data_IF_158525500670
#
_entry.id   IF_158525500670
#
_cell.length_a   1.000
_cell.length_b   1.000
_cell.length_c   1.000
_cell.angle_alpha   90.00
_cell.angle_beta   90.00
_cell.angle_gamma   90.00
#
_symmetry.space_group_name_H-M   'P 1'
#
loop_
_entity.id
_entity.type
_entity.pdbx_description
1 polymer ?
#
# COMPACT_ATOMS: atom_id res chain seq x y z
N UNK A 1 -11.55 24.16 32.97
CA UNK A 1 -11.75 23.77 32.15
C UNK A 1 -10.49 22.86 32.08
N UNK A 2 -10.20 21.23 31.94
CA UNK A 2 -9.16 20.36 31.51
C UNK A 2 -8.96 20.28 29.89
N UNK A 3 -8.28 20.91 28.90
CA UNK A 3 -8.41 20.26 27.79
C UNK A 3 -7.78 18.79 28.02
N UNK A 4 -8.78 18.35 27.32
CA UNK A 4 -7.76 16.47 26.80
C UNK A 4 -6.95 16.42 26.15
N UNK A 5 -5.87 16.20 26.80
CA UNK A 5 -4.24 16.32 25.24
C UNK A 5 -4.61 14.71 24.66
N UNK A 6 -4.95 15.25 23.32
CA UNK A 6 -5.07 14.05 22.34
C UNK A 6 -3.60 13.96 21.87
N UNK A 7 -3.27 13.18 22.39
CA UNK A 7 -1.94 12.20 21.94
C UNK A 7 -2.25 11.77 20.31
N UNK A 8 -1.68 12.30 19.30
CA UNK A 8 -1.91 11.87 17.98
C UNK A 8 -0.37 10.69 17.73
N UNK A 9 -0.59 9.07 17.70
CA UNK A 9 0.82 8.95 16.82
C UNK A 9 0.58 8.39 15.89
N UNK A 10 1.44 9.07 14.93
CA UNK A 10 0.70 8.49 13.63
C UNK A 10 1.55 6.93 13.54
N UNK A 11 0.91 6.04 12.62
CA UNK A 11 0.94 4.17 12.56
C UNK A 11 2.60 4.65 11.94
N UNK A 12 3.21 3.50 12.12
CA UNK A 12 4.57 3.03 11.13
C UNK A 12 4.24 2.53 10.24
N UNK A 13 5.45 2.68 9.43
CA UNK A 13 5.26 1.82 7.67
C UNK A 13 5.24 0.13 8.15
N UNK A 14 5.18 -0.38 9.21
CA UNK A 14 5.13 -1.60 9.21
C UNK A 14 3.45 -1.93 9.73
N UNK A 15 2.73 -1.18 10.53
CA UNK A 15 1.90 -0.88 10.98
C UNK A 15 0.81 -0.59 9.92
N UNK A 16 1.03 0.27 8.46
CA UNK A 16 0.53 0.65 7.41
C UNK A 16 0.50 -0.56 6.47
N UNK A 17 1.49 -1.09 6.23
CA UNK A 17 2.05 -2.34 5.32
C UNK A 17 1.17 -3.48 5.88
N UNK A 18 0.91 -3.88 7.49
CA UNK A 18 0.08 -4.83 7.53
C UNK A 18 -1.16 -4.83 8.04
N UNK A 19 -1.63 -3.29 8.11
CA UNK A 19 -3.11 -3.31 7.32
C UNK A 19 -3.84 -2.91 5.80
N UNK A 20 -2.73 -2.31 5.10
CA UNK A 20 -3.29 -3.06 3.51
C UNK A 20 -3.00 -4.77 3.08
N UNK A 21 -2.18 -5.11 3.93
CA UNK A 21 -2.52 -6.49 3.36
C UNK A 21 -3.43 -7.38 4.13
N UNK A 22 -3.99 -6.84 5.00
CA UNK A 22 -5.28 -7.08 5.74
C UNK A 22 -6.45 -6.94 4.83
N UNK A 23 -6.73 -5.64 4.60
CA UNK A 23 -7.37 -4.97 3.26
C UNK A 23 -7.86 -5.94 2.26
N UNK A 24 -6.17 -5.92 1.18
CA UNK A 24 -6.27 -6.71 0.27
C UNK A 24 -7.10 -8.09 0.80
N UNK A 25 -6.22 -8.80 1.33
CA UNK A 25 -6.75 -10.14 1.43
C UNK A 25 -8.51 -10.07 2.15
N UNK A 26 -8.67 -9.04 2.62
CA UNK A 26 -10.65 -8.89 2.47
C UNK A 26 -11.48 -8.31 1.46
N UNK A 27 -10.66 -7.57 0.59
CA UNK A 27 -11.16 -7.55 -1.09
C UNK A 27 -11.07 -8.55 -1.62
N UNK A 28 -9.74 -9.77 -1.83
CA UNK A 28 -9.40 -10.26 -2.89
C UNK A 28 -10.64 -11.47 -2.40
N UNK A 29 -11.34 -12.22 -1.32
CA UNK A 29 -12.13 -12.98 -0.90
C UNK A 29 -13.25 -12.39 -1.01
N UNK A 30 -13.53 -10.68 -0.98
CA UNK A 30 -15.04 -10.51 -1.23
C UNK A 30 -15.40 -10.07 -3.01
N UNK A 31 -14.34 -10.26 -3.78
CA UNK A 31 -14.32 -10.49 -5.65
C UNK A 31 -14.79 -12.00 -5.50
N UNK A 32 -13.83 -12.86 -5.17
CA UNK A 32 -13.85 -14.43 -5.43
C UNK A 32 -15.27 -14.77 -5.29
N UNK A 33 -15.95 -14.04 -3.85
CA UNK A 33 -17.16 -14.12 -3.32
C UNK A 33 -18.23 -13.91 -4.27
N UNK A 34 -17.69 -13.11 -4.90
CA UNK A 34 -18.47 -11.92 -5.82
C UNK A 34 -18.54 -13.19 -7.10
N UNK A 35 -17.67 -13.79 -7.57
CA UNK A 35 -17.45 -14.49 -8.69
C UNK A 35 -18.42 -15.81 -8.30
N UNK A 36 -18.40 -16.56 -7.04
CA UNK A 36 -18.64 -17.48 -6.93
C UNK A 36 -20.35 -17.65 -7.02
N UNK A 37 -21.05 -16.49 -6.70
CA UNK A 37 -22.37 -16.05 -6.96
C UNK A 37 -23.04 -15.61 -7.96
N UNK A 38 -21.59 -15.43 -8.86
CA UNK A 38 -22.23 -15.04 -10.04
C UNK A 38 -22.49 -16.53 -11.02
N UNK A 39 -21.65 -16.96 -10.80
CA UNK A 39 -21.33 -18.39 -11.18
C UNK A 39 -22.38 -19.20 -10.82
N UNK A 40 -23.14 -19.30 -9.54
CA UNK A 40 -24.32 -19.91 -8.89
C UNK A 40 -25.14 -19.44 -9.59
N UNK A 41 -25.58 -18.22 -9.61
CA UNK A 41 -26.68 -17.33 -10.18
C UNK A 41 -26.79 -17.42 -12.00
N UNK A 42 -25.42 -17.76 -12.64
CA UNK A 42 -25.55 -18.46 -14.34
C UNK A 42 -26.20 -19.87 -14.29
N UNK A 43 -25.57 -20.33 -13.21
CA UNK A 43 -25.94 -21.85 -13.25
C UNK A 43 -27.80 -21.93 -13.02
N UNK A 44 -28.13 -21.04 -12.32
CA UNK A 44 -29.77 -21.03 -12.21
C UNK A 44 -30.71 -20.19 -13.03
N UNK A 45 -29.86 -19.66 -13.90
CA UNK A 45 -30.69 -18.64 -14.87
C UNK A 45 -30.85 -20.15 -15.77
N UNK A 46 -29.50 -21.11 -16.09
CA UNK A 46 -30.01 -21.98 -17.15
C UNK A 46 -30.84 -23.14 -16.54
N UNK A 47 -31.01 -22.91 -15.52
CA UNK A 47 -31.95 -24.42 -14.94
C UNK A 47 -33.38 -23.43 -15.10
N UNK A 48 -34.02 -22.32 -14.81
CA UNK A 48 -34.57 -21.88 -14.85
C UNK A 48 -35.12 -21.97 -16.36
N UNK A 49 -34.37 -21.60 -17.26
CA UNK A 49 -34.64 -21.48 -18.92
C UNK A 49 -34.75 -22.87 -19.79
N UNK A 50 -34.28 -23.64 -18.87
CA UNK A 50 -34.69 -25.00 -19.17
C UNK A 50 -36.07 -25.54 -18.70
N UNK A 51 -36.61 -24.85 -17.36
CA UNK A 51 -38.01 -25.47 -17.52
C UNK A 51 -39.05 -24.67 -17.58
N UNK A 52 -38.64 -23.36 -18.36
CA UNK A 52 -39.71 -22.94 -19.18
C UNK A 52 -40.01 -23.01 -20.74
N UNK A 53 -38.73 -23.75 -20.91
CA UNK A 53 -38.60 -23.98 -22.45
C UNK A 53 -39.67 -25.49 -22.14
N UNK A 54 -39.34 -26.16 -21.44
CA UNK A 54 -40.27 -27.65 -21.26
C UNK A 54 -41.88 -27.45 -21.18
N UNK A 55 -42.29 -25.87 -20.78
CA UNK A 55 -43.44 -25.65 -20.16
C UNK A 55 -44.38 -24.81 -21.31
N UNK A 56 -45.60 -25.10 -20.97
CA UNK A 56 -46.31 -24.03 -22.21
C UNK A 56 -46.68 -23.22 -21.41
N UNK A 57 -46.64 -23.24 -20.11
CA UNK A 57 -47.55 -21.73 -19.52
C UNK A 57 -46.33 -21.39 -18.11
N UNK A 58 -46.02 -20.30 -17.46
CA UNK A 58 -45.08 -20.14 -16.60
C UNK A 58 -45.89 -20.55 -15.50
N UNK A 59 -45.91 -21.53 -14.45
CA UNK A 59 -46.72 -21.53 -13.05
C UNK A 59 -45.90 -20.09 -11.69
N UNK A 60 -46.52 -20.73 -10.87
CA UNK A 60 -45.95 -20.17 -9.49
C UNK A 60 -44.44 -20.32 -9.05
N UNK A 61 -44.44 -21.09 -9.26
CA UNK A 61 -42.64 -21.98 -9.09
C UNK A 61 -41.65 -21.20 -10.30
N UNK A 62 -41.83 -21.13 -11.33
CA UNK A 62 -40.86 -20.28 -12.00
C UNK A 62 -40.98 -18.65 -11.55
N UNK A 63 -42.10 -18.10 -11.30
CA UNK A 63 -42.08 -16.94 -10.76
C UNK A 63 -41.05 -16.78 -9.96
N UNK A 64 -41.66 -17.33 -8.74
CA UNK A 64 -41.01 -17.63 -7.61
C UNK A 64 -39.94 -17.76 -7.61
N UNK A 65 -39.24 -18.48 -8.56
CA UNK A 65 -37.30 -18.70 -8.61
C UNK A 65 -36.74 -17.07 -9.14
N UNK A 66 -37.80 -16.76 -10.48
CA UNK A 66 -37.43 -15.85 -11.00
C UNK A 66 -37.39 -14.43 -10.20
N UNK A 67 -37.84 -14.25 -8.97
CA UNK A 67 -37.81 -13.12 -7.83
C UNK A 67 -36.21 -13.70 -6.78
N UNK A 68 -36.50 -14.72 -6.62
CA UNK A 68 -35.09 -15.14 -5.77
C UNK A 68 -34.01 -14.99 -6.49
N UNK A 69 -33.80 -15.33 -7.67
CA UNK A 69 -32.74 -14.64 -8.71
C UNK A 69 -32.55 -13.76 -9.15
N UNK A 70 -33.26 -12.83 -9.03
CA UNK A 70 -33.66 -11.34 -9.61
C UNK A 70 -32.87 -10.51 -8.06
N UNK A 71 -33.33 -11.18 -6.93
CA UNK A 71 -33.03 -10.83 -5.56
C UNK A 71 -31.19 -11.17 -4.92
N UNK A 72 -30.90 -12.46 -5.73
CA UNK A 72 -29.59 -12.77 -5.24
C UNK A 72 -28.74 -12.19 -6.19
N UNK A 73 -29.09 -11.11 -7.61
CA UNK A 73 -28.51 -10.44 -8.49
C UNK A 73 -28.35 -9.21 -7.91
N UNK A 74 -29.31 -8.21 -7.55
CA UNK A 74 -29.54 -7.73 -6.39
C UNK A 74 -28.10 -7.45 -5.34
N UNK A 75 -28.56 -8.61 -4.98
CA UNK A 75 -27.50 -8.69 -3.31
C UNK A 75 -25.87 -8.97 -4.03
N UNK A 76 -25.90 -9.54 -5.03
CA UNK A 76 -24.59 -9.53 -6.02
C UNK A 76 -23.92 -8.18 -6.40
N UNK A 77 -24.79 -7.72 -7.10
CA UNK A 77 -24.73 -6.23 -7.32
C UNK A 77 -24.09 -5.21 -6.18
N UNK A 78 -24.64 -5.43 -4.98
CA UNK A 78 -24.34 -4.49 -3.84
C UNK A 78 -23.08 -4.77 -3.63
N UNK A 79 -22.98 -6.15 -3.44
CA UNK A 79 -22.04 -6.37 -2.57
C UNK A 79 -20.27 -6.01 -4.02
N UNK A 80 -20.79 -6.05 -4.63
CA UNK A 80 -19.88 -5.62 -6.57
C UNK A 80 -19.29 -4.38 -5.65
N UNK A 81 -20.17 -3.29 -5.86
CA UNK A 81 -20.29 -1.52 -6.20
C UNK A 81 -19.26 -1.52 -4.39
N UNK A 82 -19.87 -1.88 -3.43
CA UNK A 82 -19.25 -2.02 -1.83
C UNK A 82 -17.93 -2.97 -2.32
N UNK A 83 -17.38 -3.77 -2.64
CA UNK A 83 -15.83 -4.07 -3.08
C UNK A 83 -15.31 -3.01 -3.89
N UNK A 84 -15.73 -2.30 -4.93
CA UNK A 84 -15.13 -1.04 -5.53
C UNK A 84 -14.71 -0.05 -4.93
N UNK A 85 -16.04 0.51 -4.27
CA UNK A 85 -15.39 1.40 -3.08
C UNK A 85 -14.38 1.07 -2.27
N UNK A 86 -14.48 0.45 -1.45
CA UNK A 86 -13.55 -0.35 -0.65
C UNK A 86 -11.99 -0.45 -1.29
N UNK A 87 -11.78 -0.65 -2.37
CA UNK A 87 -10.79 -1.05 -3.58
C UNK A 87 -10.69 0.40 -3.55
N UNK A 88 -11.43 1.63 -4.26
CA UNK A 88 -10.69 2.61 -3.96
C UNK A 88 -10.21 3.36 -2.66
N UNK A 89 -10.87 3.42 -2.01
CA UNK A 89 -10.28 3.76 -0.59
C UNK A 89 -9.07 3.42 0.02
N UNK A 90 -8.93 1.89 0.12
CA UNK A 90 -7.49 1.60 0.13
C UNK A 90 -6.46 2.10 -0.79
N UNK A 91 -6.24 2.10 -2.31
CA UNK A 91 -5.75 2.94 -2.89
C UNK A 91 -5.82 3.81 -2.95
N UNK A 92 -6.59 5.22 -2.31
CA UNK A 92 -6.45 5.87 -1.59
C UNK A 92 -5.54 6.35 -0.73
N UNK A 93 -5.67 5.53 0.55
CA UNK A 93 -4.87 5.51 1.80
C UNK A 93 -3.66 4.95 1.81
N UNK A 94 -3.26 4.24 0.97
CA UNK A 94 -1.96 3.54 0.45
C UNK A 94 -0.96 4.55 -0.14
N UNK A 95 -1.93 5.75 -1.17
CA UNK A 95 -1.13 6.73 -1.48
C UNK A 95 -0.73 7.51 -0.91
N UNK A 96 -1.34 7.83 0.14
CA UNK A 96 -1.16 8.93 1.10
C UNK A 96 -0.02 8.92 1.69
N UNK A 97 0.74 7.28 2.09
CA UNK A 97 1.50 7.11 2.94
C UNK A 97 3.13 6.68 2.52
N UNK A 98 2.69 6.18 1.26
CA UNK A 98 4.14 5.55 0.08
C UNK A 98 3.76 6.49 -1.20
N UNK A 99 5.34 6.94 -1.04
CA UNK A 99 6.08 7.36 -2.98
C UNK A 99 5.11 6.24 -3.89
N UNK A 100 4.09 6.20 -4.46
CA UNK A 100 3.88 5.13 -4.90
C UNK A 100 4.32 5.16 -6.51
N UNK A 101 5.21 3.84 -6.78
CA UNK A 101 5.89 3.74 -8.02
C UNK A 101 4.78 4.56 -9.08
N UNK A 102 5.39 4.53 -10.74
CA UNK A 102 4.45 5.08 -11.77
C UNK A 102 3.88 3.78 -12.04
N UNK A 103 4.62 2.84 -12.46
CA UNK A 103 3.70 1.53 -12.85
C UNK A 103 3.12 1.22 -11.58
N UNK A 104 2.51 1.02 -10.69
CA UNK A 104 1.76 0.58 -9.41
C UNK A 104 0.96 1.44 -9.38
N UNK A 105 0.76 2.79 -9.98
CA UNK A 105 -0.05 3.97 -9.85
C UNK A 105 -1.10 3.51 -11.34
N UNK A 106 -0.34 2.85 -12.38
CA UNK A 106 -0.90 2.42 -14.00
C UNK A 106 -1.97 1.06 -13.43
N UNK A 107 -1.33 0.32 -12.38
CA UNK A 107 -2.06 -0.95 -12.34
C UNK A 107 -3.11 -0.23 -11.47
N UNK A 108 -3.19 0.32 -10.45
CA UNK A 108 -4.10 1.02 -9.60
C UNK A 108 -5.43 1.51 -10.54
N UNK A 109 -5.12 2.11 -11.24
CA UNK A 109 -5.75 2.97 -12.25
C UNK A 109 -6.47 1.46 -13.45
N UNK A 110 -5.93 0.89 -13.85
CA UNK A 110 -6.05 -0.04 -14.58
C UNK A 110 -7.33 -0.86 -13.64
N UNK A 111 -6.90 -1.19 -12.92
CA UNK A 111 -7.95 -2.17 -11.76
C UNK A 111 -9.23 -1.51 -11.43
N UNK A 112 -9.56 -0.30 -11.12
CA UNK A 112 -10.01 0.81 -11.13
C UNK A 112 -10.89 0.74 -12.28
N UNK A 113 -10.94 0.65 -13.36
CA UNK A 113 -11.23 0.86 -14.80
C UNK A 113 -11.49 -0.39 -14.92
N UNK A 114 -11.42 -1.81 -14.38
CA UNK A 114 -11.61 -3.17 -14.76
C UNK A 114 -13.00 -2.93 -14.02
N UNK A 115 -13.40 -2.41 -13.07
CA UNK A 115 -13.99 -2.11 -11.83
C UNK A 115 -15.39 -1.62 -12.47
N UNK A 116 -15.16 -0.37 -13.24
CA UNK A 116 -16.51 0.03 -13.52
C UNK A 116 -17.00 -0.94 -14.69
N UNK A 117 -16.12 -1.15 -15.15
CA UNK A 117 -16.86 -2.19 -16.64
C UNK A 117 -17.43 -3.68 -15.92
N UNK A 118 -17.76 -3.92 -15.23
CA UNK A 118 -17.76 -5.15 -14.38
C UNK A 118 -19.86 -5.02 -13.97
N UNK A 119 -20.01 -3.86 -13.84
CA UNK A 119 -21.33 -3.33 -14.10
C UNK A 119 -22.36 -1.96 -14.65
N UNK A 120 -21.87 -2.13 -15.84
CA UNK A 120 -22.68 -1.40 -16.82
C UNK A 120 -23.77 -0.75 -17.02
N UNK A 121 -24.37 0.49 -16.78
CA UNK A 121 -25.31 1.01 -17.59
C UNK A 121 -26.97 0.35 -17.78
N UNK A 122 -26.79 -0.23 -18.90
CA UNK A 122 -27.06 -1.49 -19.38
C UNK A 122 -27.49 -2.17 -18.62
N UNK A 123 -26.38 -2.89 -18.10
CA UNK A 123 -26.71 -4.30 -16.86
C UNK A 123 -27.88 -4.00 -15.97
N UNK A 124 -27.25 -2.20 -15.27
CA UNK A 124 -28.40 -1.97 -14.30
C UNK A 124 -29.88 -1.84 -14.57
N UNK A 125 -30.12 -1.22 -16.10
CA UNK A 125 -31.10 -1.09 -16.68
C UNK A 125 -32.01 -2.39 -16.99
N UNK A 126 -31.37 -3.24 -17.38
CA UNK A 126 -31.84 -4.66 -17.45
C UNK A 126 -32.42 -5.17 -16.11
N UNK A 127 -31.84 -5.20 -15.13
CA UNK A 127 -31.94 -5.79 -13.71
C UNK A 127 -33.24 -4.76 -13.50
N UNK A 128 -32.99 -3.64 -13.74
CA UNK A 128 -34.46 -2.57 -13.06
C UNK A 128 -35.71 -2.84 -14.10
N UNK A 129 -35.13 -3.52 -15.37
CA UNK A 129 -36.40 -3.64 -16.25
C UNK A 129 -37.69 -4.92 -16.04
N UNK A 130 -36.65 -5.95 -15.45
CA UNK A 130 -36.95 -7.32 -15.45
C UNK A 130 -37.71 -7.00 -14.35
N UNK A 131 -37.33 -6.28 -13.01
CA UNK A 131 -38.08 -6.18 -11.76
C UNK A 131 -39.40 -5.43 -11.67
N UNK A 132 -39.29 -4.87 -12.59
CA UNK A 132 -40.69 -4.14 -12.98
C UNK A 132 -41.85 -4.73 -13.60
N UNK A 133 -41.16 -5.80 -14.62
CA UNK A 133 -41.95 -5.88 -15.59
C UNK A 133 -42.61 -7.77 -15.07
N UNK A 134 -41.87 -8.49 -14.02
CA UNK A 134 -41.92 -9.65 -13.39
C UNK A 134 -43.21 -9.88 -13.44
N UNK A 135 -44.34 -9.14 -13.12
CA UNK A 135 -45.78 -9.55 -13.36
C UNK A 135 -46.54 -9.56 -14.00
N UNK A 136 -45.87 -8.80 -15.47
CA UNK A 136 -46.54 -8.54 -16.22
C UNK A 136 -46.44 -8.64 -17.31
N UNK A 137 -45.05 -9.93 -17.75
CA UNK A 137 -44.24 -10.49 -18.38
C UNK A 137 -45.49 -11.63 -18.47
N UNK A 138 -45.45 -12.18 -20.47
CA UNK A 138 -45.93 -13.57 -20.52
C UNK A 138 -44.43 -14.41 -20.85
N UNK A 139 -44.60 -15.59 -21.03
CA UNK A 139 -43.54 -16.59 -21.15
C UNK A 139 -42.42 -16.20 -22.23
N UNK A 140 -43.00 -15.75 -23.40
CA UNK A 140 -41.82 -15.82 -24.24
C UNK A 140 -41.03 -14.36 -23.95
N UNK A 141 -41.66 -13.35 -23.51
CA UNK A 141 -40.59 -12.23 -22.99
C UNK A 141 -39.67 -12.57 -21.80
N UNK A 142 -39.83 -13.36 -21.01
CA UNK A 142 -39.71 -13.87 -19.82
C UNK A 142 -38.43 -14.85 -20.14
N UNK A 143 -38.43 -15.57 -21.41
CA UNK A 143 -37.25 -16.19 -21.78
C UNK A 143 -36.45 -15.56 -22.17
N UNK A 144 -36.97 -14.37 -23.09
CA UNK A 144 -36.11 -13.58 -24.05
C UNK A 144 -35.25 -12.77 -23.00
N UNK A 145 -35.89 -12.29 -21.72
CA UNK A 145 -35.22 -11.65 -20.76
C UNK A 145 -34.25 -12.71 -19.93
N UNK A 146 -34.40 -13.40 -19.92
CA UNK A 146 -33.71 -14.18 -19.18
C UNK A 146 -32.30 -14.99 -20.08
N UNK A 147 -32.62 -15.10 -21.21
CA UNK A 147 -31.16 -15.15 -21.99
C UNK A 147 -30.32 -14.21 -22.39
N UNK A 148 -31.22 -12.75 -22.02
CA UNK A 148 -30.25 -11.23 -22.20
C UNK A 148 -29.39 -11.65 -20.68
N UNK A 149 -30.08 -12.03 -19.86
CA UNK A 149 -29.84 -11.87 -18.42
C UNK A 149 -28.56 -12.88 -18.41
N UNK A 150 -28.46 -14.17 -19.26
CA UNK A 150 -27.45 -15.00 -18.90
C UNK A 150 -26.59 -14.53 -19.86
N UNK A 151 -26.74 -13.83 -20.67
CA UNK A 151 -25.41 -13.33 -21.69
C UNK A 151 -24.48 -12.38 -20.31
N UNK A 152 -25.01 -11.35 -19.92
CA UNK A 152 -25.29 -9.75 -18.89
C UNK A 152 -24.17 -10.78 -17.60
N UNK A 153 -24.67 -12.13 -16.99
CA UNK A 153 -23.96 -12.36 -16.27
C UNK A 153 -22.75 -12.57 -16.51
N UNK A 154 -22.90 -13.55 -17.50
CA UNK A 154 -21.18 -14.22 -17.97
C UNK A 154 -20.17 -13.01 -18.44
N UNK A 155 -20.91 -12.11 -18.91
CA UNK A 155 -20.11 -10.76 -18.84
C UNK A 155 -19.33 -10.23 -17.99
N UNK A 156 -20.37 -10.36 -16.52
CA UNK A 156 -19.89 -9.86 -15.14
C UNK A 156 -18.87 -10.69 -14.55
N UNK A 157 -19.05 -12.56 -15.12
CA UNK A 157 -18.26 -13.39 -14.33
C UNK A 157 -16.55 -12.71 -15.14
N UNK A 158 -16.45 -12.69 -16.19
CA UNK A 158 -15.36 -12.61 -17.21
C UNK A 158 -14.26 -10.99 -16.55
N UNK A 159 -15.25 -10.44 -16.04
CA UNK A 159 -14.88 -8.82 -15.63
C UNK A 159 -14.65 -9.51 -14.38
N UNK A 160 -15.08 -10.25 -13.54
CA UNK A 160 -15.02 -10.17 -11.97
C UNK A 160 -13.48 -11.00 -11.83
N UNK A 161 -13.78 -11.79 -13.21
CA UNK A 161 -12.50 -13.07 -13.15
C UNK A 161 -11.14 -12.43 -13.58
N UNK A 162 -11.13 -11.01 -14.70
CA UNK A 162 -9.94 -10.04 -14.91
C UNK A 162 -9.76 -9.07 -13.55
N UNK A 163 -10.66 -8.67 -13.24
CA UNK A 163 -10.67 -7.86 -11.98
C UNK A 163 -10.16 -8.52 -10.77
N UNK A 164 -10.11 -9.91 -10.59
CA UNK A 164 -9.71 -10.99 -9.53
C UNK A 164 -7.87 -10.95 -9.85
N UNK A 165 -7.41 -11.53 -10.87
CA UNK A 165 -6.36 -11.56 -11.32
C UNK A 165 -5.78 -10.13 -11.97
N UNK A 166 -5.81 -8.95 -11.89
CA UNK A 166 -5.25 -7.79 -12.14
C UNK A 166 -5.22 -7.62 -10.03
N UNK A 167 -6.15 -7.76 -9.19
CA UNK A 167 -5.76 -7.56 -7.97
C UNK A 167 -5.00 -8.08 -7.55
N UNK A 168 -4.85 -9.82 -7.84
CA UNK A 168 -3.67 -10.61 -7.24
C UNK A 168 -2.02 -9.63 -7.92
N UNK A 169 -1.81 -9.16 -9.35
CA UNK A 169 -0.82 -8.43 -9.70
C UNK A 169 -0.72 -7.79 -9.15
N UNK A 170 -1.59 -6.79 -8.87
CA UNK A 170 -0.91 -5.17 -8.07
C UNK A 170 -0.85 -5.94 -6.62
N UNK A 171 -1.66 -6.82 -5.59
CA UNK A 171 -1.24 -7.58 -4.81
C UNK A 171 0.35 -7.73 -4.37
N UNK A 172 0.71 -8.46 -5.50
CA UNK A 172 2.56 -9.23 -5.71
C UNK A 172 3.45 -7.92 -6.03
N UNK A 173 3.05 -6.99 -6.73
CA UNK A 173 3.81 -5.72 -7.29
C UNK A 173 3.81 -4.81 -5.74
N UNK A 174 3.04 -4.65 -5.30
CA UNK A 174 3.06 -3.84 -4.06
C UNK A 174 4.16 -4.66 -2.84
N UNK A 175 3.75 -5.69 -2.59
CA UNK A 175 4.42 -6.69 -2.10
C UNK A 175 6.03 -6.55 -2.29
N UNK A 176 6.32 -6.80 -3.69
CA UNK A 176 7.72 -6.65 -4.15
C UNK A 176 8.66 -5.11 -3.86
N UNK A 177 7.98 -4.22 -3.93
CA UNK A 177 8.20 -3.08 -3.93
C UNK A 177 8.68 -2.77 -2.28
N UNK A 178 7.65 -3.34 -1.11
CA UNK A 178 7.97 -3.71 0.08
C UNK A 178 8.97 -3.81 0.78
N UNK A 179 9.13 -5.14 -0.45
CA UNK A 179 10.44 -5.86 0.14
C UNK A 179 11.92 -5.24 -0.07
N UNK A 180 11.67 -4.80 -1.57
CA UNK A 180 13.08 -3.71 -2.19
C UNK A 180 13.60 -2.76 -0.91
N UNK A 181 12.25 -2.08 -0.49
CA UNK A 181 12.31 -0.95 0.35
C UNK A 181 12.81 -1.56 2.14
N UNK A 182 12.44 -2.66 2.14
CA UNK A 182 12.89 -3.19 3.69
C UNK A 182 14.60 -3.88 3.20
N UNK A 183 14.76 -4.19 2.49
CA UNK A 183 16.33 -4.46 1.70
C UNK A 183 17.23 -3.40 2.13
N UNK A 184 16.94 -2.22 1.30
CA UNK A 184 17.42 -1.02 1.22
C UNK A 184 17.99 -0.12 2.79
N UNK A 185 16.70 -0.55 3.41
CA UNK A 185 17.00 -0.40 4.92
C UNK A 185 17.93 -0.78 5.48
N UNK A 186 17.49 -2.36 5.44
CA UNK A 186 18.17 -3.19 6.21
C UNK A 186 19.92 -3.15 5.96
N UNK A 187 20.04 -2.93 4.20
CA UNK A 187 21.43 -2.19 4.00
C UNK A 187 22.12 -1.39 4.50
N UNK A 188 21.21 -0.19 4.17
CA UNK A 188 21.71 0.96 5.13
C UNK A 188 22.35 0.63 6.56
N UNK A 189 21.08 0.14 7.63
CA UNK A 189 21.48 -0.09 8.63
C UNK A 189 22.94 -0.94 8.76
N UNK A 190 22.93 -2.23 7.79
CA UNK A 190 24.16 -2.51 7.74
C UNK A 190 25.67 -1.98 7.70
N UNK A 191 25.62 -1.26 6.70
CA UNK A 191 26.11 -0.03 6.14
C UNK A 191 26.89 0.58 7.49
N UNK A 192 25.62 1.18 8.06
CA UNK A 192 25.57 1.99 9.47
C UNK A 192 26.69 1.52 10.74
N UNK A 193 26.29 0.08 10.84
CA UNK A 193 26.96 -0.64 11.78
C UNK A 193 28.49 -1.17 11.29
N UNK A 194 28.51 -1.48 10.25
CA UNK A 194 30.32 -1.17 9.49
C UNK A 194 30.59 -0.33 9.70
N UNK A 195 30.43 1.10 9.67
CA UNK A 195 30.97 2.07 10.01
C UNK A 195 31.48 2.01 11.56
N UNK A 196 30.46 2.30 12.35
CA UNK A 196 30.63 1.95 13.62
C UNK A 196 31.37 0.66 13.97
N UNK A 197 31.39 -0.28 13.29
CA UNK A 197 32.67 -1.90 13.89
C UNK A 197 34.01 -1.41 13.47
N UNK A 198 34.13 -0.34 12.55
CA UNK A 198 35.56 0.05 11.64
C UNK A 198 35.90 1.65 13.18
N UNK A 199 35.43 1.49 14.11
CA UNK A 199 35.48 3.21 14.77
C UNK A 199 34.96 4.46 13.69
N UNK A 200 34.68 3.84 12.81
CA UNK A 200 33.75 5.61 12.03
C UNK A 200 32.60 6.28 12.43
N UNK A 201 32.35 7.22 12.57
CA UNK A 201 31.17 7.69 12.85
C UNK A 201 30.25 7.55 11.75
N UNK A 202 29.05 7.16 11.91
CA UNK A 202 27.92 7.36 10.53
C UNK A 202 27.55 8.47 10.23
N UNK A 203 27.32 8.03 8.93
CA UNK A 203 27.13 9.17 7.86
C UNK A 203 25.33 9.60 8.50
N UNK A 204 25.40 10.18 8.83
CA UNK A 204 23.24 10.66 8.61
C UNK A 204 23.17 10.97 7.84
N UNK A 205 22.95 10.60 6.54
CA UNK A 205 21.95 10.55 5.44
C UNK A 205 20.44 11.02 5.83
N UNK A 206 20.01 12.08 6.43
CA UNK A 206 18.44 12.53 6.26
C UNK A 206 18.06 12.57 5.09
N UNK A 207 17.78 11.38 4.70
CA UNK A 207 16.80 11.67 3.52
C UNK A 207 16.39 13.31 3.30
N UNK A 208 16.49 13.91 2.23
CA UNK A 208 16.33 15.19 1.90
C UNK A 208 14.99 14.45 1.46
N UNK A 209 13.59 14.91 2.37
CA UNK A 209 12.57 15.49 1.52
C UNK A 209 12.69 16.39 0.96
N UNK A 210 12.47 16.15 -0.34
CA UNK A 210 12.76 17.65 -1.52
C UNK A 210 10.85 17.51 -1.23
N UNK A 211 10.53 18.75 -0.94
CA UNK A 211 9.67 19.62 -0.75
C UNK A 211 9.17 19.83 -1.94
N UNK A 212 7.63 19.09 -2.38
CA UNK A 212 7.72 19.22 -3.90
C UNK A 212 6.47 20.94 -3.83
N UNK A 213 6.75 21.98 -2.87
CA UNK A 213 6.31 23.00 -2.90
C UNK A 213 6.58 24.49 -4.45
N UNK A 214 8.06 23.90 -5.25
CA UNK A 214 8.22 25.10 -6.40
C UNK A 214 7.87 23.84 -7.35
N UNK A 215 6.76 23.92 -8.01
CA UNK A 215 6.57 24.06 -9.47
C UNK A 215 5.45 24.74 -10.07
N UNK A 216 6.04 25.83 -10.97
CA UNK A 216 5.27 26.34 -11.86
C UNK A 216 4.35 27.52 -11.75
N UNK A 217 5.00 28.61 -11.55
CA UNK A 217 4.69 29.99 -12.30
C UNK A 217 4.96 30.21 -13.35
N UNK A 218 4.04 30.32 -14.29
CA UNK A 218 4.22 30.64 -15.46
C UNK A 218 5.05 32.17 -15.81
N UNK A 219 6.30 32.21 -16.65
CA UNK A 219 6.70 33.58 -17.04
C UNK A 219 5.79 34.16 -17.76
N UNK A 220 5.45 35.08 -17.78
CA UNK A 220 5.04 35.99 -18.74
C UNK A 220 5.93 36.88 -19.32
N UNK A 221 6.17 37.17 -20.62
CA UNK A 221 7.25 37.85 -21.23
C UNK A 221 6.50 39.04 -21.89
N UNK A 222 6.51 40.46 -21.46
CA UNK A 222 6.76 41.45 -22.10
C UNK A 222 7.40 42.43 -21.90
N UNK A 223 8.31 43.27 -23.03
CA UNK A 223 9.38 44.51 -22.38
C UNK A 223 9.21 45.98 -22.64
N UNK A 224 9.68 46.33 -21.78
CA UNK A 224 10.15 47.71 -21.92
C UNK A 224 9.21 48.88 -22.31
N UNK A 225 9.57 49.99 -22.32
CA UNK A 225 10.75 50.75 -21.33
C UNK A 225 10.25 52.28 -21.01
N UNK A 226 11.57 52.52 -19.89
CA UNK A 226 11.04 54.03 -19.60
C UNK A 226 11.12 55.01 -18.60
N UNK A 227 11.54 55.61 -17.59
CA UNK A 227 12.31 56.64 -17.30
C UNK A 227 12.49 57.00 -15.85
N UNK A 228 13.58 57.06 -15.40
CA UNK A 228 13.88 58.26 -14.70
C UNK A 228 13.79 58.39 -13.31
N UNK A 229 14.90 57.93 -12.78
CA UNK A 229 15.51 58.82 -11.30
C UNK A 229 14.70 60.17 -10.90
N UNK A 230 14.97 60.92 -9.47
CA UNK A 230 15.85 60.78 -8.97
C UNK A 230 15.96 60.87 -7.17
N UNK A 231 16.87 60.57 -6.05
CA UNK A 231 17.25 61.28 -5.35
C UNK A 231 16.57 61.17 -3.99
N UNK A 232 16.94 60.43 -3.18
CA UNK A 232 17.80 60.71 -1.50
C UNK A 232 17.33 62.06 -1.26
N UNK A 233 17.21 62.80 0.05
CA UNK A 233 18.14 62.11 1.46
C UNK A 233 17.60 62.00 2.80
N UNK A 234 18.41 61.51 3.45
CA UNK A 234 18.83 61.31 5.01
C UNK A 234 17.61 61.65 6.14
N UNK A 235 18.17 61.24 7.24
CA UNK A 235 18.36 61.50 8.87
C UNK A 235 17.49 60.12 9.87
N UNK A 236 19.14 60.01 10.38
CA UNK A 236 19.95 59.98 11.55
C UNK A 236 18.66 60.42 12.89
N UNK A 237 18.65 59.63 13.73
CA UNK A 237 19.65 59.93 14.84
C UNK A 237 18.95 59.21 16.35
N UNK A 238 19.47 58.62 17.08
CA UNK A 238 19.95 58.31 18.83
C UNK A 238 18.85 57.77 19.32
N UNK A 239 19.63 57.01 20.30
CA UNK A 239 20.21 56.64 21.11
C UNK A 239 19.40 57.17 22.74
N UNK A 240 19.18 56.42 23.53
CA UNK A 240 19.89 56.45 25.06
C UNK A 240 19.20 55.01 25.78
N UNK A 241 19.31 54.39 26.73
CA UNK A 241 19.80 54.17 28.03
C UNK A 241 19.00 54.69 28.71
N UNK A 242 18.34 53.35 29.41
CA UNK A 242 19.46 53.54 31.25
C UNK A 242 18.27 52.35 31.86
N UNK A 243 19.15 51.65 32.74
CA UNK A 243 19.29 51.01 34.02
C UNK A 243 18.51 50.85 34.71
N UNK A 244 18.55 49.97 35.45
CA UNK A 244 19.10 49.59 37.13
C UNK A 244 17.65 49.39 37.72
N UNK A 245 17.12 47.86 38.39
CA UNK A 245 17.24 47.65 39.86
C UNK A 245 16.76 46.13 39.88
N UNK A 246 17.37 45.09 40.24
CA UNK A 246 17.58 44.83 41.31
C UNK A 246 15.97 44.22 42.36
N UNK A 247 15.85 43.19 42.64
CA UNK A 247 15.96 42.28 44.03
C UNK A 247 15.47 41.33 43.68
N UNK A 248 16.31 40.37 44.01
CA UNK A 248 16.10 39.05 44.92
C UNK A 248 14.96 37.99 44.87
N UNK A 249 14.94 36.60 44.17
CA UNK A 249 14.25 35.77 45.18
C UNK A 249 14.51 34.44 44.15
N UNK A 250 15.34 33.90 45.48
CA UNK A 250 16.27 32.56 45.58
C UNK A 250 15.11 31.73 45.88
N UNK A 251 15.02 30.87 44.86
CA UNK A 251 14.30 28.82 44.93
C UNK A 251 14.63 28.22 44.16
N UNK A 252 15.70 27.29 44.85
CA UNK A 252 15.42 26.05 44.70
C UNK A 252 15.93 25.39 42.83
N UNK A 253 16.89 25.93 42.48
CA UNK A 253 16.90 24.75 40.99
C UNK A 253 17.68 23.83 41.71
N UNK A 254 16.81 22.60 41.70
CA UNK A 254 16.85 21.50 41.29
C UNK A 254 17.22 20.94 39.79
N UNK A 255 18.44 20.50 40.02
CA UNK A 255 19.72 19.81 39.51
C UNK A 255 18.85 18.96 37.73
N UNK A 256 18.47 19.64 36.88
CA UNK A 256 18.42 18.88 35.37
C UNK A 256 19.42 18.85 34.86
N UNK A 257 20.38 17.96 35.38
CA UNK A 257 21.45 17.49 34.56
C UNK A 257 21.45 17.25 33.35
N UNK A 258 21.82 18.38 32.17
CA UNK A 258 21.41 18.11 31.12
C UNK A 258 22.80 17.24 30.71
N UNK A 259 22.26 15.75 30.82
CA UNK A 259 23.58 15.05 30.09
C UNK A 259 24.07 15.42 28.54
N UNK A 260 24.80 15.69 28.70
CA UNK A 260 25.47 16.04 27.04
C UNK A 260 26.30 14.98 27.47
N UNK A 261 25.69 13.66 27.05
CA UNK A 261 26.37 12.12 26.84
C UNK A 261 27.39 12.66 25.56
N UNK A 262 28.50 12.51 25.63
CA UNK A 262 29.49 11.89 25.03
C UNK A 262 29.21 10.77 24.13
N UNK A 263 28.60 10.37 23.36
CA UNK A 263 28.17 9.47 22.26
C UNK A 263 29.53 8.85 22.25
N UNK A 264 29.52 7.84 23.16
CA UNK A 264 30.80 6.45 23.51
C UNK A 264 30.57 5.69 22.26
N UNK A 265 31.60 5.25 21.66
CA UNK A 265 31.72 4.57 20.82
C UNK A 265 30.99 2.95 21.27
N UNK A 266 30.03 2.06 20.60
CA UNK A 266 29.20 1.41 20.89
C UNK A 266 30.34 0.12 21.28
N UNK A 267 29.84 -0.63 22.58
CA UNK A 267 30.84 -1.93 22.96
C UNK A 267 30.57 -2.61 21.98
N UNK A 268 31.48 -3.81 21.88
CA UNK A 268 31.47 -5.07 20.76
C UNK A 268 30.17 -5.82 21.36
N UNK A 269 29.57 -5.88 22.64
CA UNK A 269 28.80 -6.83 23.09
C UNK A 269 27.27 -5.61 22.26
N UNK A 270 27.55 -4.63 22.26
CA UNK A 270 26.45 -3.93 22.04
C UNK A 270 26.53 -3.88 20.00
N UNK A 271 27.66 -3.83 19.61
CA UNK A 271 26.88 -4.35 17.96
C UNK A 271 26.58 -5.09 17.72
N UNK A 272 27.29 -6.24 18.54
CA UNK A 272 27.15 -8.03 18.34
C UNK A 272 25.32 -8.29 18.47
N UNK A 273 24.80 -7.23 19.73
CA UNK A 273 23.23 -7.31 19.73
C UNK A 273 22.34 -6.43 18.61
N UNK A 274 22.67 -5.56 18.07
CA UNK A 274 22.68 -4.87 16.69
C UNK A 274 22.73 -5.71 15.56
N UNK A 275 23.63 -6.36 15.60
CA UNK A 275 23.89 -7.37 14.02
C UNK A 275 22.80 -8.60 14.31
N UNK A 276 22.68 -9.09 15.69
CA UNK A 276 21.17 -9.90 15.49
C UNK A 276 20.39 -9.48 15.71
N UNK A 277 19.99 -8.32 15.77
CA UNK A 277 18.96 -7.55 15.20
C UNK A 277 18.51 -7.62 13.35
N UNK A 278 19.64 -6.66 13.12
CA UNK A 278 19.56 -6.89 12.00
C UNK A 278 19.38 -8.40 10.87
N UNK A 279 19.66 -9.03 11.53
CA UNK A 279 20.00 -10.83 11.00
C UNK A 279 18.89 -11.15 11.07
N UNK A 280 17.62 -10.92 12.68
CA UNK A 280 16.02 -11.30 12.47
C UNK A 280 15.52 -10.43 11.72
N UNK A 281 15.83 -8.98 11.32
CA UNK A 281 15.14 -8.50 9.95
C UNK A 281 15.12 -9.18 8.69
N UNK A 282 16.39 -9.07 8.40
CA UNK A 282 16.65 -10.30 7.42
C UNK A 282 15.68 -11.31 7.17
N UNK A 283 15.88 -12.06 8.58
CA UNK A 283 14.95 -13.36 8.90
C UNK A 283 13.60 -13.15 7.92
N UNK A 284 13.13 -12.27 8.12
CA UNK A 284 11.59 -11.78 7.98
C UNK A 284 11.69 -11.32 6.41
N UNK A 285 12.45 -10.96 6.59
CA UNK A 285 12.51 -10.46 4.92
C UNK A 285 12.53 -11.72 3.84
N UNK A 286 13.00 -12.22 4.14
CA UNK A 286 13.50 -13.74 3.27
C UNK A 286 11.69 -14.42 3.96
N UNK A 287 10.89 -14.44 4.42
CA UNK A 287 9.68 -14.72 4.61
C UNK A 287 9.21 -14.27 3.79
N UNK A 288 9.01 -12.70 3.54
CA UNK A 288 8.29 -11.55 2.51
C UNK A 288 8.36 -12.40 1.02
N UNK A 289 10.00 -12.69 1.05
CA UNK A 289 10.12 -12.93 -0.39
C UNK A 289 9.16 -14.41 -0.58
N UNK A 290 9.50 -15.27 -0.22
CA UNK A 290 8.82 -16.57 -0.24
C UNK A 290 7.21 -16.46 -0.45
N UNK A 291 6.59 -15.37 0.23
CA UNK A 291 5.18 -15.45 -0.05
C UNK A 291 5.07 -14.50 -0.94
N UNK A 292 5.94 -13.79 -1.45
CA UNK A 292 5.93 -13.15 -3.03
C UNK A 292 6.23 -14.23 -3.94
N UNK A 293 6.94 -15.22 -3.56
CA UNK A 293 7.41 -16.45 -4.84
C UNK A 293 5.41 -17.28 -4.89
N UNK A 294 5.16 -17.39 -3.39
CA UNK A 294 4.10 -18.17 -3.47
C UNK A 294 2.57 -17.27 -4.54
N UNK A 295 2.55 -16.12 -4.32
CA UNK A 295 1.60 -15.18 -4.68
C UNK A 295 1.78 -15.41 -6.39
N UNK A 296 3.10 -15.30 -6.60
CA UNK A 296 3.29 -15.57 -8.35
C UNK A 296 2.80 -16.56 -8.43
N UNK A 297 3.16 -17.41 -8.38
CA UNK A 297 2.88 -19.14 -8.49
C UNK A 297 0.55 -19.18 -8.71
N UNK A 298 0.30 -18.20 -7.65
CA UNK A 298 -1.15 -18.21 -7.99
C UNK A 298 -1.32 -17.42 -9.16
N UNK A 299 -0.86 -16.99 -9.90
CA UNK A 299 -1.09 -15.98 -11.06
C UNK A 299 -1.66 -16.93 -12.05
N UNK A 300 -2.27 -16.37 -13.11
CA UNK A 300 -2.46 -16.97 -14.48
C UNK A 300 -1.33 -17.45 -15.32
N UNK A 301 -1.06 -16.41 -15.17
CA UNK A 301 0.59 -15.83 -15.93
C UNK A 301 1.80 -15.42 -14.88
N UNK A 302 2.41 -16.75 -14.38
CA UNK A 302 3.52 -15.93 -13.27
C UNK A 302 4.19 -15.33 -14.04
N UNK A 303 5.23 -14.39 -13.03
CA UNK A 303 5.99 -13.54 -13.79
C UNK A 303 7.37 -14.57 -13.18
N UNK A 304 8.44 -14.42 -14.24
CA UNK A 304 9.76 -14.67 -14.02
C UNK A 304 10.61 -13.99 -12.89
N UNK A 305 10.62 -14.37 -11.84
CA UNK A 305 11.45 -14.06 -10.86
C UNK A 305 12.72 -14.21 -10.45
N UNK A 306 13.58 -13.56 -10.34
CA UNK A 306 15.31 -14.58 -9.90
C UNK A 306 15.35 -15.32 -9.01
N UNK A 307 15.97 -16.26 -9.19
CA UNK A 307 16.22 -17.34 -8.05
C UNK A 307 17.31 -16.48 -6.56
N UNK A 308 17.08 -15.67 -6.15
CA UNK A 308 18.02 -15.47 -4.84
C UNK A 308 17.97 -15.95 -3.63
N UNK A 309 17.42 -17.24 -3.64
CA UNK A 309 17.89 -18.44 -2.71
C UNK A 309 18.83 -18.74 -2.29
N UNK A 310 20.01 -18.85 -3.29
CA UNK A 310 21.31 -19.10 -2.50
C UNK A 310 21.95 -17.92 -1.47
N UNK A 311 21.58 -16.39 -2.61
CA UNK A 311 22.28 -15.16 -2.05
C UNK A 311 21.63 -14.76 -0.56
N UNK A 312 20.40 -15.53 -0.57
CA UNK A 312 19.63 -14.74 1.05
C UNK A 312 20.33 -15.87 2.50
N UNK A 313 20.68 -17.30 1.44
CA UNK A 313 21.38 -18.00 2.61
C UNK A 313 22.54 -17.26 2.63
N UNK A 314 23.77 -17.16 1.88
CA UNK A 314 25.03 -16.43 2.03
C UNK A 314 24.75 -15.03 2.77
N UNK A 315 23.97 -14.51 2.83
CA UNK A 315 23.61 -13.01 3.70
C UNK A 315 23.74 -13.38 4.98
N UNK A 316 22.31 -14.29 5.11
CA UNK A 316 22.38 -14.81 6.33
C UNK A 316 23.59 -15.62 7.47
N UNK A 317 24.71 -16.08 6.95
CA UNK A 317 25.74 -16.78 7.03
C UNK A 317 26.65 -15.53 7.11
N UNK A 318 27.01 -14.26 6.27
CA UNK A 318 27.73 -13.38 6.51
C UNK A 318 27.18 -12.58 7.78
N UNK A 319 25.91 -12.24 7.93
CA UNK A 319 25.28 -11.67 9.18
C UNK A 319 26.03 -12.45 10.39
N UNK A 320 25.41 -13.61 10.29
CA UNK A 320 25.73 -14.49 11.30
C UNK A 320 27.58 -14.40 11.79
N UNK A 321 28.21 -14.18 11.08
CA UNK A 321 29.57 -14.87 10.92
C UNK A 321 29.94 -13.13 11.98
N UNK A 322 29.47 -12.62 10.93
CA UNK A 322 29.65 -10.92 12.03
C UNK A 322 29.28 -10.62 13.30
N UNK A 323 28.30 -11.21 13.65
CA UNK A 323 27.97 -11.54 15.55
C UNK A 323 28.90 -12.18 16.15
N UNK A 324 28.98 -13.31 15.68
CA UNK A 324 30.33 -14.01 16.61
C UNK A 324 31.38 -13.82 16.32
N UNK A 325 31.52 -12.57 15.25
CA UNK A 325 33.21 -12.18 15.55
C UNK A 325 33.15 -10.82 16.21
N UNK A 326 31.93 -9.98 16.17
CA UNK A 326 31.93 -9.08 17.24
C UNK A 326 31.56 -9.88 18.65
N UNK A 327 30.87 -10.88 18.97
CA UNK A 327 30.74 -11.10 20.64
C UNK A 327 32.49 -11.52 20.88
N UNK A 328 33.25 -11.87 19.77
CA UNK A 328 34.66 -12.31 20.04
C UNK A 328 35.89 -10.69 20.41
N UNK A 329 35.29 -9.83 20.14
CA UNK A 329 35.57 -8.73 20.04
C UNK A 329 36.55 -8.92 18.76
N UNK A 330 36.73 -9.28 17.74
CA UNK A 330 37.26 -9.55 16.13
C UNK A 330 36.92 -8.30 15.32
N UNK A 331 36.71 -7.33 15.79
CA UNK A 331 35.59 -5.96 14.40
C UNK A 331 36.53 -6.07 13.32
N UNK A 332 37.86 -6.40 13.07
CA UNK A 332 38.35 -6.51 11.48
C UNK A 332 37.68 -8.04 10.76
N UNK A 333 37.38 -8.94 11.45
CA UNK A 333 36.67 -10.03 10.57
C UNK A 333 35.15 -9.86 10.73
N UNK A 334 34.54 -9.18 11.64
CA UNK A 334 33.30 -8.90 11.73
C UNK A 334 33.04 -7.63 10.44
N UNK A 335 33.68 -6.79 10.65
CA UNK A 335 33.43 -6.08 8.99
C UNK A 335 34.21 -6.54 8.21
N UNK A 336 34.35 -7.14 8.08
CA UNK A 336 34.74 -8.03 6.52
C UNK A 336 33.22 -8.82 6.06
N UNK A 337 32.89 -9.80 7.15
CA UNK A 337 31.57 -10.69 6.76
C UNK A 337 30.22 -9.43 6.57
N UNK A 338 30.51 -8.10 7.44
CA UNK A 338 29.19 -7.00 7.12
C UNK A 338 29.33 -6.84 5.42
N UNK A 339 30.56 -6.46 5.28
CA UNK A 339 31.04 -5.79 3.91
C UNK A 339 30.31 -7.10 2.79
N UNK A 340 31.03 -8.00 3.14
CA UNK A 340 30.48 -9.41 2.03
C UNK A 340 28.55 -9.61 2.03
N UNK A 341 28.02 -8.83 3.20
CA UNK A 341 26.44 -9.20 3.53
C UNK A 341 26.29 -8.15 2.61
N UNK A 342 26.45 -6.88 2.73
CA UNK A 342 26.16 -5.54 2.10
C UNK A 342 26.43 -5.59 0.89
N UNK A 343 27.29 -6.39 0.22
CA UNK A 343 27.56 -6.58 -1.43
C UNK A 343 26.42 -7.36 -1.93
N UNK A 344 26.04 -8.78 -1.82
CA UNK A 344 25.06 -9.39 -1.53
C UNK A 344 24.10 -9.29 -1.55
N UNK A 345 23.97 -8.27 -0.81
CA UNK A 345 22.15 -7.22 -0.89
C UNK A 345 21.89 -7.06 -1.76
N UNK A 346 23.25 -5.95 -2.39
CA UNK A 346 23.17 -5.57 -3.94
C UNK A 346 23.21 -6.55 -5.26
N UNK A 347 23.47 -7.45 -5.37
CA UNK A 347 23.23 -8.24 -5.62
C UNK A 347 21.84 -8.85 -6.49
#
# INVERSE_FOLDING_TARGET
SRTQMLVYKAPTLDELSKEAEKDNTALKKDIEESLSKSKQIQKEISDLLKKINDKKELGYEEKKKLDDLLKKQEENKKKIDEVKQQSQQNINEQNQFSQTDESLLEKQQQLQQLFENVMTPEMKKLFDELNKMMDKLDRNQIQEKLEELKLTNKDIEKELDRNLEAFKQLELEQKMQNAIEKLDALKQQEENLNKLTEGKKPENKESKKEDPSHANKPEDKNPNPDSKDPKTPDEKTQQANNTDSNKDNKRDAKDQKQENGDKKNPTPEELAKQQEELKKQFEDLKKDIKDIEKKNSELEEPNKLPDTGQKQEEVSRDMQNSSEQLSKNNKKNASKSQKDAIQKMDD
#
